data_IF_876773635465
#
_entry.id   IF_876773635465
#
_cell.length_a   1.000
_cell.length_b   1.000
_cell.length_c   1.000
_cell.angle_alpha   90.00
_cell.angle_beta   90.00
_cell.angle_gamma   90.00
#
_symmetry.space_group_name_H-M   'P 1'
#
loop_
_entity.id
_entity.type
_entity.pdbx_description
1 polymer ?
#
# COMPACT_ATOMS: atom_id res chain seq x y z
N UNK A 1 11.81 3.46 -35.55
CA UNK A 1 12.59 4.19 -35.09
C UNK A 1 13.83 3.86 -34.17
N UNK A 2 15.18 4.15 -34.53
CA UNK A 2 16.31 4.16 -34.11
C UNK A 2 16.98 4.63 -32.54
N UNK A 3 17.06 3.56 -31.41
CA UNK A 3 17.23 4.23 -30.15
C UNK A 3 18.60 5.51 -30.33
N UNK A 4 19.08 5.70 -31.09
CA UNK A 4 19.87 6.67 -31.56
C UNK A 4 19.41 8.43 -31.40
N UNK A 5 18.09 8.23 -32.44
CA UNK A 5 17.44 8.96 -32.81
C UNK A 5 16.61 9.20 -31.77
N UNK A 6 16.16 9.00 -31.07
CA UNK A 6 15.57 8.64 -29.68
C UNK A 6 16.31 9.77 -28.93
N UNK A 7 17.57 9.27 -28.26
CA UNK A 7 18.30 9.54 -27.26
C UNK A 7 18.83 10.82 -28.07
N UNK A 8 18.95 11.34 -28.77
CA UNK A 8 19.48 12.56 -29.62
C UNK A 8 18.63 14.08 -29.82
N UNK A 9 17.08 13.17 -29.73
CA UNK A 9 15.70 14.56 -29.56
C UNK A 9 15.61 14.66 -27.94
N UNK A 10 15.93 13.51 -27.38
CA UNK A 10 15.62 13.61 -25.79
C UNK A 10 17.12 14.39 -24.94
N UNK A 11 17.81 14.84 -25.72
CA UNK A 11 19.34 15.58 -25.68
C UNK A 11 18.66 16.67 -25.50
N UNK A 12 17.98 17.53 -26.49
CA UNK A 12 17.27 18.81 -26.66
C UNK A 12 16.30 18.90 -25.42
N UNK A 13 15.48 18.00 -24.63
CA UNK A 13 14.79 18.48 -23.83
C UNK A 13 15.16 18.98 -22.83
N UNK A 14 14.39 19.81 -21.78
CA UNK A 14 14.79 20.64 -20.48
C UNK A 14 14.60 19.42 -19.46
N UNK A 15 15.59 19.72 -18.64
CA UNK A 15 15.04 18.51 -17.54
C UNK A 15 13.77 18.22 -17.34
N UNK A 16 13.02 19.05 -16.96
CA UNK A 16 11.48 18.87 -16.40
C UNK A 16 10.90 17.82 -17.27
N UNK A 17 11.06 18.17 -18.70
CA UNK A 17 10.50 17.10 -19.55
C UNK A 17 10.85 15.81 -20.09
N UNK A 18 12.33 15.67 -19.63
CA UNK A 18 13.15 14.72 -19.31
C UNK A 18 12.50 13.59 -18.40
N UNK A 19 12.07 14.62 -17.21
CA UNK A 19 11.62 13.44 -16.30
C UNK A 19 9.85 13.48 -16.19
N UNK A 20 9.34 13.80 -17.16
CA UNK A 20 8.08 14.05 -17.50
C UNK A 20 7.80 12.44 -18.73
N UNK A 21 8.90 12.43 -19.32
CA UNK A 21 9.04 11.68 -20.24
C UNK A 21 9.15 9.94 -20.17
N UNK A 22 10.36 10.21 -18.95
CA UNK A 22 10.64 8.49 -18.19
C UNK A 22 9.29 8.38 -17.12
N UNK A 23 8.32 9.31 -17.06
CA UNK A 23 7.24 8.99 -15.96
C UNK A 23 6.47 8.41 -16.79
N UNK A 24 6.40 8.67 -18.28
CA UNK A 24 4.96 8.35 -19.35
C UNK A 24 5.59 7.01 -19.72
N UNK A 25 6.97 7.00 -20.31
CA UNK A 25 7.76 5.62 -20.53
C UNK A 25 7.05 4.40 -19.53
N UNK A 26 7.72 4.55 -18.19
CA UNK A 26 7.56 3.87 -17.49
C UNK A 26 6.02 3.44 -17.34
N UNK A 27 4.94 4.20 -17.10
CA UNK A 27 3.61 4.01 -17.33
C UNK A 27 2.84 3.22 -18.55
N UNK A 28 3.32 3.51 -19.64
CA UNK A 28 2.99 2.81 -20.96
C UNK A 28 3.62 1.53 -20.79
N UNK A 29 4.95 0.89 -20.35
CA UNK A 29 5.61 -0.08 -20.77
C UNK A 29 4.43 -0.95 -19.66
N UNK A 30 4.83 -0.30 -18.30
CA UNK A 30 3.59 -1.37 -17.47
C UNK A 30 2.25 -1.72 -17.90
N UNK A 31 1.62 -0.77 -18.38
CA UNK A 31 0.32 -0.78 -19.45
C UNK A 31 0.78 -2.10 -19.93
N UNK A 32 1.48 -1.85 -21.08
CA UNK A 32 1.66 -2.94 -22.19
C UNK A 32 2.39 -4.25 -21.50
N UNK A 33 2.67 -4.42 -20.09
CA UNK A 33 3.43 -5.49 -19.65
C UNK A 33 2.07 -5.77 -19.06
N UNK A 34 1.10 -5.23 -18.30
CA UNK A 34 -0.32 -6.22 -17.49
C UNK A 34 -0.84 -6.34 -18.60
N UNK A 35 -1.14 -6.04 -20.09
CA UNK A 35 -1.77 -6.40 -21.33
C UNK A 35 -1.36 -8.09 -21.55
N UNK A 36 0.27 -7.95 -22.26
CA UNK A 36 0.68 -9.14 -22.28
C UNK A 36 0.86 -10.36 -20.86
N UNK A 37 1.20 -9.94 -20.11
CA UNK A 37 1.43 -10.31 -18.74
C UNK A 37 0.12 -9.95 -17.77
N UNK A 38 -0.94 -10.78 -18.07
CA UNK A 38 -1.76 -10.28 -16.91
C UNK A 38 -1.63 -10.91 -15.50
N UNK A 39 -0.93 -10.18 -14.95
CA UNK A 39 -0.73 -10.85 -13.20
C UNK A 39 -1.72 -10.76 -12.52
N UNK A 40 -2.11 -11.23 -11.56
CA UNK A 40 -2.85 -10.93 -10.71
C UNK A 40 -1.74 -10.35 -9.68
N UNK A 41 -2.06 -8.88 -9.42
CA UNK A 41 -0.68 -8.30 -8.18
C UNK A 41 -0.94 -8.60 -6.96
N UNK A 42 -1.97 -10.00 -6.58
CA UNK A 42 -1.71 -10.57 -5.30
C UNK A 42 -0.85 -11.81 -4.95
N UNK A 43 -0.23 -12.09 -6.47
CA UNK A 43 0.91 -13.32 -6.21
C UNK A 43 2.17 -12.81 -5.93
N UNK A 44 2.74 -11.77 -6.72
CA UNK A 44 3.70 -11.14 -6.80
C UNK A 44 4.82 -10.72 -5.78
N UNK A 45 4.04 -10.71 -4.81
CA UNK A 45 4.88 -10.74 -3.51
C UNK A 45 6.06 -11.24 -2.56
N UNK A 46 5.31 -12.67 -3.75
CA UNK A 46 6.28 -14.15 -3.25
C UNK A 46 7.53 -14.25 -4.00
N UNK A 47 7.57 -14.24 -5.40
CA UNK A 47 8.58 -14.33 -6.53
C UNK A 47 9.45 -13.42 -6.15
N UNK A 48 9.85 -11.68 -6.17
CA UNK A 48 10.55 -10.93 -5.46
C UNK A 48 11.66 -10.76 -4.83
N UNK A 49 11.73 -11.66 -4.01
CA UNK A 49 12.83 -12.11 -2.77
C UNK A 49 13.58 -13.17 -3.20
N UNK A 50 14.05 -13.57 -4.42
CA UNK A 50 15.47 -14.44 -4.98
C UNK A 50 16.18 -13.87 -5.91
N UNK A 51 16.28 -12.08 -5.52
CA UNK A 51 17.67 -11.84 -6.07
C UNK A 51 18.27 -10.76 -5.77
N UNK A 52 19.10 -10.42 -4.56
CA UNK A 52 19.92 -9.44 -4.50
C UNK A 52 20.81 -9.47 -3.37
N UNK A 53 21.97 -10.19 -3.09
CA UNK A 53 22.28 -10.34 -1.77
C UNK A 53 23.26 -9.08 -1.40
N UNK A 54 23.08 -8.67 -0.11
CA UNK A 54 24.34 -8.25 0.96
C UNK A 54 24.02 -7.23 1.63
N UNK A 55 24.09 -6.52 2.88
CA UNK A 55 24.01 -7.13 3.91
C UNK A 55 23.84 -5.84 5.17
N UNK A 56 22.86 -5.87 5.99
CA UNK A 56 22.87 -5.40 7.38
C UNK A 56 22.12 -6.10 7.80
N UNK A 57 22.51 -6.28 9.42
CA UNK A 57 21.33 -6.99 10.49
C UNK A 57 20.28 -5.70 10.60
N UNK A 58 19.10 -6.00 10.19
CA UNK A 58 18.21 -5.96 11.37
C UNK A 58 17.42 -7.02 10.84
N UNK A 59 16.68 -7.07 12.70
CA UNK A 59 16.27 -8.54 12.65
C UNK A 59 14.92 -8.38 12.00
N UNK A 60 14.11 -8.92 10.87
CA UNK A 60 13.55 -8.63 9.98
C UNK A 60 12.81 -10.22 10.81
N UNK A 61 11.69 -9.97 11.42
CA UNK A 61 10.96 -11.02 11.80
C UNK A 61 9.60 -10.85 10.19
N UNK A 62 9.79 -12.38 10.02
CA UNK A 62 9.30 -12.57 8.72
C UNK A 62 7.63 -12.14 8.46
N UNK A 63 7.32 -10.95 8.41
CA UNK A 63 6.03 -10.01 8.69
C UNK A 63 5.27 -10.54 7.16
N UNK A 64 5.09 -11.55 6.87
CA UNK A 64 3.54 -11.44 5.84
C UNK A 64 2.65 -10.55 6.84
N UNK A 65 2.92 -9.14 5.95
CA UNK A 65 1.81 -7.99 6.35
C UNK A 65 0.66 -8.27 6.53
N UNK A 66 -0.16 -8.88 7.08
CA UNK A 66 -1.14 -8.73 7.52
C UNK A 66 -1.71 -7.59 7.20
N UNK A 67 -2.36 -6.86 6.38
CA UNK A 67 -3.46 -5.63 5.99
C UNK A 67 -4.04 -5.29 7.69
N UNK A 68 -4.42 -6.22 8.06
CA UNK A 68 -4.78 -6.02 9.19
C UNK A 68 -4.34 -5.89 10.66
N UNK A 69 -2.93 -6.45 10.56
CA UNK A 69 -2.24 -6.03 11.64
C UNK A 69 -1.52 -5.16 11.83
N UNK A 70 -1.35 -4.39 10.30
CA UNK A 70 -0.86 -3.48 10.17
C UNK A 70 -2.10 -1.69 10.56
N UNK A 71 -3.58 -2.27 10.37
CA UNK A 71 -4.20 -1.54 10.37
C UNK A 71 -4.48 -1.59 12.13
N UNK A 72 -4.47 -2.79 12.68
CA UNK A 72 -4.74 -2.72 14.58
C UNK A 72 -3.41 -1.76 15.15
N UNK A 73 -1.88 -2.18 14.83
CA UNK A 73 -1.32 -1.28 15.07
C UNK A 73 -0.99 -0.11 14.83
N UNK A 74 -1.68 0.25 14.17
CA UNK A 74 -1.87 1.79 13.71
C UNK A 74 -3.11 2.51 14.38
N UNK A 75 -4.17 1.72 14.81
CA UNK A 75 -4.94 1.70 15.58
C UNK A 75 -4.32 1.66 16.95
N UNK A 76 -3.88 1.09 17.27
CA UNK A 76 -3.70 1.17 18.70
C UNK A 76 -2.69 2.18 18.90
N UNK A 77 -1.96 2.97 18.03
CA UNK A 77 -0.92 4.39 17.98
C UNK A 77 -2.02 5.10 17.85
N UNK A 78 -3.00 5.46 17.29
CA UNK A 78 -3.60 6.56 16.98
C UNK A 78 -4.57 6.55 17.94
N UNK A 79 -5.39 5.72 18.72
CA UNK A 79 -6.59 5.73 19.58
C UNK A 79 -7.59 6.84 19.37
N UNK A 80 -8.37 6.44 18.11
CA UNK A 80 -9.30 7.01 17.93
C UNK A 80 -10.18 7.03 19.06
N UNK A 81 -11.16 8.39 19.53
CA UNK A 81 -12.04 7.84 20.65
C UNK A 81 -13.78 8.37 20.56
N UNK A 82 -14.01 8.55 18.86
CA UNK A 82 -15.26 8.41 18.30
C UNK A 82 -15.09 7.34 17.30
N UNK A 83 -16.64 6.51 16.74
CA UNK A 83 -16.61 5.86 16.05
C UNK A 83 -16.28 6.47 14.61
N UNK A 84 -17.07 7.71 14.35
CA UNK A 84 -16.69 8.63 13.19
C UNK A 84 -15.11 8.58 12.71
N UNK A 85 -14.18 8.92 13.85
CA UNK A 85 -13.03 9.26 13.71
C UNK A 85 -12.17 7.91 13.51
N UNK A 86 -12.71 6.64 14.06
CA UNK A 86 -12.12 5.13 13.73
C UNK A 86 -12.77 4.85 12.69
N UNK A 87 -13.45 4.95 11.45
CA UNK A 87 -13.91 5.02 10.38
C UNK A 87 -13.16 5.10 9.20
N UNK A 88 -12.67 7.11 9.38
CA UNK A 88 -11.76 7.94 9.11
C UNK A 88 -10.68 7.20 9.02
N UNK A 89 -10.39 7.09 10.12
CA UNK A 89 -8.95 6.58 10.46
C UNK A 89 -8.23 5.47 9.30
N UNK A 90 -9.62 4.17 9.72
CA UNK A 90 -9.40 3.33 8.76
C UNK A 90 -9.51 3.09 7.61
N UNK A 91 -10.38 3.78 6.99
CA UNK A 91 -10.34 4.64 5.54
C UNK A 91 -9.04 5.27 4.83
N UNK A 92 -8.61 6.09 5.55
CA UNK A 92 -6.99 6.70 5.22
C UNK A 92 -6.09 5.80 5.36
N UNK A 93 -6.04 4.74 6.32
CA UNK A 93 -4.99 3.59 6.04
C UNK A 93 -5.11 2.86 4.75
N UNK A 94 -6.09 2.93 4.25
CA UNK A 94 -6.18 1.83 2.69
C UNK A 94 -6.73 2.73 1.45
N UNK A 95 -6.54 4.49 1.49
CA UNK A 95 -6.69 5.21 1.04
C UNK A 95 -5.99 5.21 -0.32
N UNK A 96 -4.62 5.11 -0.52
CA UNK A 96 -3.62 4.47 -1.22
C UNK A 96 -3.15 3.20 -1.81
N UNK A 97 -4.16 2.10 -1.24
CA UNK A 97 -4.15 0.87 -1.92
C UNK A 97 -5.29 0.91 -2.56
N UNK A 98 -6.14 1.40 -3.08
CA UNK A 98 -7.57 0.99 -3.89
C UNK A 98 -8.93 1.92 -2.94
N UNK A 99 -8.77 1.92 -1.53
CA UNK A 99 -9.79 2.12 -0.96
C UNK A 99 -10.10 1.07 -0.57
N UNK A 100 -11.18 0.94 0.38
CA UNK A 100 -11.52 -0.04 1.03
C UNK A 100 -13.28 0.22 0.99
N UNK A 101 -13.84 -1.46 1.04
CA UNK A 101 -15.34 -1.10 1.24
C UNK A 101 -15.73 -0.89 2.45
N UNK A 102 -16.92 -0.39 2.65
CA UNK A 102 -17.26 -0.13 4.32
C UNK A 102 -17.67 -1.81 4.93
N UNK A 103 -18.25 -2.65 4.27
CA UNK A 103 -18.26 -3.68 4.55
C UNK A 103 -16.99 -4.32 5.46
N UNK A 104 -15.69 -4.43 4.46
CA UNK A 104 -14.36 -4.69 4.85
C UNK A 104 -13.65 -3.79 6.32
N UNK A 105 -14.37 -2.44 6.57
CA UNK A 105 -14.35 -1.88 7.52
C UNK A 105 -14.66 -2.42 8.73
N UNK A 106 -15.87 -2.55 8.59
CA UNK A 106 -16.97 -3.17 9.37
C UNK A 106 -16.43 -4.92 9.96
N UNK A 107 -15.53 -5.50 9.05
CA UNK A 107 -15.23 -6.80 9.38
C UNK A 107 -13.45 -6.51 10.43
N UNK A 108 -12.91 -5.53 9.81
CA UNK A 108 -11.57 -5.13 10.83
C UNK A 108 -12.09 -4.51 11.89
N UNK A 109 -13.12 -4.20 12.04
CA UNK A 109 -13.50 -3.06 13.67
C UNK A 109 -14.14 -4.91 14.14
N UNK A 110 -14.78 -5.41 13.42
CA UNK A 110 -15.24 -6.92 14.03
C UNK A 110 -14.21 -7.48 14.99
N UNK A 111 -13.16 -7.62 14.61
CA UNK A 111 -12.05 -8.62 14.43
C UNK A 111 -10.96 -7.81 15.97
N UNK A 112 -11.42 -6.55 15.65
CA UNK A 112 -10.73 -6.00 16.87
C UNK A 112 -11.37 -6.01 18.13
N UNK A 113 -12.74 -6.01 17.94
CA UNK A 113 -13.36 -6.41 19.01
C UNK A 113 -13.01 -7.72 19.50
N UNK A 114 -13.23 -8.51 18.72
CA UNK A 114 -13.09 -9.93 19.08
C UNK A 114 -12.03 -9.99 20.01
N UNK A 115 -10.65 -9.52 19.23
CA UNK A 115 -9.41 -9.55 19.85
C UNK A 115 -9.07 -8.46 21.54
N UNK A 116 -10.33 -8.36 21.49
CA UNK A 116 -10.02 -7.54 22.93
C UNK A 116 -9.36 -6.30 23.02
N UNK A 117 -8.96 -5.34 21.67
CA UNK A 117 -8.63 -4.53 21.82
C UNK A 117 -9.10 -3.04 22.27
N UNK A 118 -10.22 -3.33 21.68
CA UNK A 118 -11.06 -2.28 21.47
C UNK A 118 -13.10 -2.80 22.10
N UNK A 119 -13.78 -1.82 23.17
CA UNK A 119 -14.95 -1.57 23.13
C UNK A 119 -15.65 -0.57 22.66
N UNK A 120 -16.58 -0.84 21.99
CA UNK A 120 -17.44 0.27 21.67
C UNK A 120 -18.77 0.35 22.38
N UNK A 121 -18.81 1.62 22.89
CA UNK A 121 -19.88 1.81 23.38
C UNK A 121 -20.59 3.20 22.50
N UNK A 122 -21.85 2.46 22.59
CA UNK A 122 -22.80 3.50 20.90
C UNK A 122 -21.55 4.45 19.82
N UNK A 123 -21.21 5.81 20.44
CA UNK A 123 -20.26 6.28 20.29
C UNK A 123 -18.83 6.74 20.52
N UNK A 124 -18.37 5.65 21.51
CA UNK A 124 -17.28 6.35 22.03
C UNK A 124 -16.67 4.72 21.82
N UNK A 125 -15.19 5.24 21.84
CA UNK A 125 -13.98 4.10 21.29
C UNK A 125 -13.31 3.96 22.75
N UNK A 126 -13.28 2.87 23.13
CA UNK A 126 -12.50 2.79 24.60
C UNK A 126 -11.48 1.61 24.35
N UNK A 127 -10.18 1.87 24.72
CA UNK A 127 -9.49 0.63 24.70
C UNK A 127 -9.19 -0.30 25.49
N UNK A 128 -9.24 -1.29 25.81
CA UNK A 128 -8.53 -2.21 26.89
C UNK A 128 -7.35 -2.65 27.34
N UNK A 129 -6.37 -2.21 27.50
CA UNK A 129 -5.18 -2.48 27.56
C UNK A 129 -4.69 -3.69 28.52
#
# INVERSE_FOLDING_TARGET
MNYEVITLACEQLSYREKLKLAQYLIQTARREEEVEHPVNRLTNVVERKKSVKQPTKVKTKSITVNHYDYAVERILKLKPTKRSSLLNSINAMFQFQGGISEKEVNEIILRLQKNKKLVLNNNKVSYVK
#
